data_IF_452073682299
#
_entry.id   IF_452073682299
#
_cell.length_a   1.000
_cell.length_b   1.000
_cell.length_c   1.000
_cell.angle_alpha   90.00
_cell.angle_beta   90.00
_cell.angle_gamma   90.00
#
_symmetry.space_group_name_H-M   'P 1'
#
loop_
_entity.id
_entity.type
_entity.pdbx_description
1 polymer ?
#
# COMPACT_ATOMS: atom_id res chain seq x y z
N UNK A 1 41.96 53.62 7.66
CA UNK A 1 42.26 52.57 8.52
C UNK A 1 41.34 51.64 8.53
N UNK A 2 41.89 50.31 7.96
CA UNK A 2 41.08 49.32 7.71
C UNK A 2 41.38 48.13 8.54
N UNK A 3 40.56 47.54 9.02
CA UNK A 3 40.68 46.38 9.89
C UNK A 3 40.40 45.02 9.26
N UNK A 4 41.35 44.55 8.98
CA UNK A 4 41.16 43.19 8.59
C UNK A 4 40.62 42.30 9.32
N UNK A 5 38.98 41.86 9.82
CA UNK A 5 38.59 40.77 10.34
C UNK A 5 39.55 39.20 9.92
N UNK A 6 39.75 38.70 11.26
CA UNK A 6 40.93 36.92 10.87
C UNK A 6 39.23 36.16 11.04
N UNK A 7 39.31 34.94 10.05
CA UNK A 7 38.49 34.19 9.34
C UNK A 7 38.49 32.95 11.28
N UNK A 8 36.78 32.71 11.41
CA UNK A 8 36.09 32.05 12.33
C UNK A 8 36.98 30.80 12.59
N UNK A 9 37.29 30.37 13.58
CA UNK A 9 37.34 28.62 13.95
C UNK A 9 36.87 27.88 13.00
N UNK A 10 37.65 27.14 12.35
CA UNK A 10 36.57 25.38 11.82
C UNK A 10 37.03 24.42 12.79
N UNK A 11 35.42 24.46 13.25
CA UNK A 11 35.43 23.65 14.10
C UNK A 11 35.77 21.69 14.06
N UNK A 12 36.63 21.50 14.84
CA UNK A 12 36.94 20.21 14.96
C UNK A 12 36.51 18.85 14.02
N UNK A 13 34.98 19.15 14.49
CA UNK A 13 34.06 18.17 13.75
C UNK A 13 33.77 18.53 12.48
N UNK A 14 33.71 19.63 12.23
CA UNK A 14 33.68 19.76 10.34
C UNK A 14 34.69 19.22 9.58
N UNK A 15 36.17 19.35 10.11
CA UNK A 15 37.26 18.87 9.60
C UNK A 15 37.57 17.13 9.85
N UNK A 16 36.61 17.10 10.99
CA UNK A 16 36.53 15.02 11.05
C UNK A 16 34.99 14.30 9.69
N UNK A 17 34.74 15.54 9.72
CA UNK A 17 33.49 14.72 8.44
C UNK A 17 33.99 15.37 7.05
N UNK A 18 34.39 16.03 6.66
CA UNK A 18 35.79 16.56 5.58
C UNK A 18 36.49 15.39 5.26
N UNK A 19 36.93 14.82 6.33
CA UNK A 19 38.31 14.09 5.85
C UNK A 19 37.55 12.67 5.62
N UNK A 20 36.17 12.29 6.59
CA UNK A 20 35.84 11.40 6.27
C UNK A 20 34.98 11.05 4.71
N UNK A 21 34.63 12.51 4.26
CA UNK A 21 33.64 12.35 2.69
C UNK A 21 34.98 11.90 1.62
N UNK A 22 36.43 12.87 1.94
CA UNK A 22 37.50 12.26 1.14
C UNK A 22 37.62 10.92 1.01
N UNK A 23 38.14 10.62 2.42
CA UNK A 23 38.97 9.26 2.40
C UNK A 23 37.67 8.25 1.94
N UNK A 24 35.80 8.74 1.86
CA UNK A 24 34.99 7.66 1.47
C UNK A 24 35.34 7.81 -0.73
N UNK A 25 35.73 9.21 -0.73
CA UNK A 25 35.50 9.30 -2.05
C UNK A 25 36.48 8.53 -2.87
N UNK A 26 38.16 8.96 -2.13
CA UNK A 26 38.68 8.16 -2.76
C UNK A 26 38.75 6.62 -2.01
N UNK A 27 38.21 5.85 -1.10
CA UNK A 27 38.22 4.33 -1.35
C UNK A 27 37.06 4.13 -2.01
N UNK A 28 35.52 4.71 -2.65
CA UNK A 28 35.19 4.73 -3.24
C UNK A 28 35.53 4.64 -5.08
N UNK A 29 36.52 5.56 -5.16
CA UNK A 29 37.71 5.87 -6.37
C UNK A 29 38.18 4.54 -6.93
N UNK A 30 38.68 3.70 -5.28
CA UNK A 30 39.93 2.53 -5.50
C UNK A 30 38.57 1.21 -5.43
N UNK A 31 37.11 1.19 -5.37
CA UNK A 31 36.62 0.02 -5.26
C UNK A 31 35.68 0.14 -6.54
N UNK A 32 35.56 0.97 -7.19
CA UNK A 32 35.06 0.60 -8.93
C UNK A 32 35.95 0.11 -9.80
N UNK A 33 35.21 -1.37 -10.18
CA UNK A 33 36.21 -2.11 -10.50
C UNK A 33 36.85 -1.67 -12.18
N UNK A 34 37.60 -0.97 -12.27
CA UNK A 34 37.75 -0.31 -13.84
C UNK A 34 37.51 -1.09 -14.69
N UNK A 35 36.69 -0.42 -15.65
CA UNK A 35 36.87 -0.99 -16.97
C UNK A 35 37.30 -1.97 -17.42
N UNK A 36 37.38 -3.38 -18.23
CA UNK A 36 38.67 -3.65 -19.29
C UNK A 36 38.89 -2.86 -20.16
N UNK A 37 40.11 -2.94 -20.07
CA UNK A 37 40.38 -1.95 -21.45
C UNK A 37 39.83 -3.04 -22.80
N UNK A 38 39.81 -1.84 -23.79
CA UNK A 38 39.27 -2.16 -24.97
C UNK A 38 39.98 -3.86 -25.72
N UNK A 39 40.99 -3.91 -25.61
CA UNK A 39 41.96 -5.02 -25.84
C UNK A 39 42.16 -6.19 -24.95
N UNK A 40 41.18 -6.38 -23.50
CA UNK A 40 41.44 -7.40 -22.81
C UNK A 40 40.49 -8.09 -23.61
N UNK A 41 40.75 -9.22 -23.72
CA UNK A 41 40.42 -10.36 -24.26
C UNK A 41 39.39 -10.80 -23.19
N UNK A 42 37.92 -10.97 -23.40
CA UNK A 42 37.10 -11.74 -22.55
C UNK A 42 37.49 -13.62 -22.70
N UNK A 43 38.00 -14.01 -21.65
CA UNK A 43 38.13 -15.18 -21.46
C UNK A 43 36.64 -16.26 -22.04
N UNK A 44 35.87 -15.92 -21.45
CA UNK A 44 34.42 -16.57 -22.26
C UNK A 44 33.44 -15.50 -22.52
N UNK A 45 33.15 -15.51 -23.37
CA UNK A 45 31.79 -14.93 -23.54
C UNK A 45 30.09 -15.67 -23.03
N UNK A 46 29.50 -14.98 -22.14
CA UNK A 46 28.20 -15.38 -21.89
C UNK A 46 27.39 -15.86 -23.00
N UNK A 47 26.71 -16.79 -22.28
CA UNK A 47 25.27 -17.44 -23.46
C UNK A 47 24.48 -16.11 -23.44
N UNK A 48 24.17 -15.87 -24.03
CA UNK A 48 22.69 -14.42 -23.91
C UNK A 48 21.58 -15.23 -24.10
N UNK A 49 20.76 -14.73 -22.68
CA UNK A 49 19.10 -15.28 -22.84
C UNK A 49 18.40 -14.63 -22.64
N UNK A 50 17.10 -14.84 -23.37
CA UNK A 50 16.22 -14.14 -23.21
C UNK A 50 14.95 -15.10 -22.33
N UNK A 51 14.40 -14.67 -21.42
CA UNK A 51 13.09 -15.34 -20.72
C UNK A 51 13.32 -16.83 -20.61
N UNK A 52 15.19 -17.11 -20.11
CA UNK A 52 15.46 -18.25 -20.11
C UNK A 52 16.09 -19.20 -20.97
N UNK A 53 15.86 -18.95 -22.45
CA UNK A 53 16.29 -19.29 -23.70
C UNK A 53 17.39 -18.94 -24.15
N UNK A 54 18.14 -19.62 -24.69
CA UNK A 54 19.87 -18.89 -25.45
C UNK A 54 19.03 -18.17 -26.42
N UNK A 55 19.69 -16.54 -26.51
CA UNK A 55 19.45 -16.53 -28.10
C UNK A 55 20.44 -16.17 -28.65
N UNK A 56 20.32 -16.45 -29.84
CA UNK A 56 21.81 -16.60 -31.64
C UNK A 56 21.72 -15.20 -31.76
N UNK A 57 22.72 -14.01 -31.64
CA UNK A 57 22.87 -13.29 -32.06
C UNK A 57 23.16 -12.49 -33.76
N UNK A 58 22.66 -14.09 -34.61
CA UNK A 58 22.53 -13.84 -35.86
C UNK A 58 21.62 -12.44 -36.43
N UNK A 59 21.72 -12.56 -37.64
CA UNK A 59 20.86 -11.37 -38.67
C UNK A 59 19.24 -11.33 -38.20
N UNK A 60 18.91 -12.92 -37.19
CA UNK A 60 17.66 -12.80 -37.14
C UNK A 60 17.22 -12.87 -35.44
N UNK A 61 18.08 -12.57 -34.89
CA UNK A 61 18.17 -12.32 -33.68
C UNK A 61 17.15 -10.85 -33.00
N UNK A 62 16.88 -10.25 -33.57
CA UNK A 62 15.66 -9.05 -33.45
C UNK A 62 14.64 -9.87 -33.82
N UNK A 63 14.66 -10.47 -34.63
CA UNK A 63 12.60 -10.86 -34.80
C UNK A 63 12.88 -12.59 -34.07
N UNK A 64 13.57 -13.12 -33.92
CA UNK A 64 13.51 -14.21 -32.96
C UNK A 64 13.09 -13.45 -31.52
N UNK A 65 13.92 -12.46 -31.26
CA UNK A 65 13.45 -11.85 -29.64
C UNK A 65 12.10 -11.29 -29.59
N UNK A 66 11.86 -10.21 -30.66
CA UNK A 66 10.16 -9.63 -30.71
C UNK A 66 9.41 -11.08 -30.51
N UNK A 67 9.63 -12.10 -31.20
CA UNK A 67 8.76 -12.99 -31.42
C UNK A 67 8.37 -14.29 -29.94
N UNK A 68 9.52 -14.15 -29.16
CA UNK A 68 9.63 -14.30 -27.77
C UNK A 68 9.04 -13.87 -27.09
N UNK A 69 9.05 -12.46 -27.08
CA UNK A 69 8.46 -11.37 -25.88
C UNK A 69 6.99 -11.64 -26.38
N UNK A 70 6.72 -11.35 -27.44
CA UNK A 70 5.21 -11.82 -28.15
C UNK A 70 4.54 -12.84 -27.40
N UNK A 71 5.22 -13.60 -27.35
CA UNK A 71 4.54 -15.17 -26.76
C UNK A 71 4.68 -15.17 -25.15
N UNK A 72 5.48 -14.25 -24.72
CA UNK A 72 5.39 -13.65 -22.81
C UNK A 72 4.36 -12.82 -23.22
N UNK A 73 4.19 -11.81 -23.63
CA UNK A 73 3.31 -11.02 -23.29
C UNK A 73 1.65 -11.02 -23.55
N UNK A 74 1.35 -12.25 -24.50
CA UNK A 74 0.08 -12.63 -24.70
C UNK A 74 -0.13 -13.46 -23.78
N UNK A 75 0.45 -14.25 -22.54
CA UNK A 75 0.39 -14.78 -21.64
C UNK A 75 -0.45 -14.06 -21.02
N UNK A 76 -0.36 -14.57 -19.45
CA UNK A 76 -0.51 -14.19 -18.11
C UNK A 76 -0.19 -13.83 -17.08
N UNK A 77 -0.13 -13.33 -16.12
CA UNK A 77 0.83 -12.91 -14.96
C UNK A 77 -0.01 -13.00 -13.79
N UNK A 78 0.62 -14.05 -12.53
CA UNK A 78 -0.33 -14.63 -11.29
C UNK A 78 0.06 -13.85 -10.25
N UNK A 79 -0.78 -13.11 -9.75
CA UNK A 79 -0.95 -12.01 -8.81
C UNK A 79 -1.07 -12.47 -7.49
N UNK A 80 0.01 -12.65 -6.64
CA UNK A 80 -0.33 -13.00 -5.31
C UNK A 80 -0.42 -12.44 -4.26
N UNK A 81 -1.49 -12.96 -3.34
CA UNK A 81 -1.76 -12.03 -2.00
C UNK A 81 -1.23 -12.42 -1.04
N UNK A 82 -0.76 -11.61 0.16
CA UNK A 82 -0.17 -12.14 1.08
C UNK A 82 -0.94 -13.86 2.02
N UNK A 83 -2.26 -13.75 1.90
CA UNK A 83 -2.98 -14.75 2.27
C UNK A 83 -2.48 -16.28 1.55
N UNK A 84 -1.47 -15.98 0.34
CA UNK A 84 -1.43 -16.95 -0.66
C UNK A 84 -2.35 -17.34 -1.79
N UNK A 85 -3.85 -16.77 -1.56
CA UNK A 85 -4.29 -16.53 -2.69
C UNK A 85 -3.84 -16.18 -3.95
N UNK A 86 -4.22 -16.53 -5.45
CA UNK A 86 -3.72 -16.22 -6.34
C UNK A 86 -4.48 -15.46 -7.59
N UNK A 87 -4.82 -14.39 -8.31
CA UNK A 87 -5.65 -13.76 -8.80
C UNK A 87 -4.51 -13.89 -10.48
N UNK A 88 -4.86 -14.13 -11.61
CA UNK A 88 -4.80 -14.62 -12.71
C UNK A 88 -5.04 -13.41 -13.85
N UNK A 89 -3.92 -12.57 -14.54
CA UNK A 89 -4.47 -11.73 -15.08
C UNK A 89 -3.48 -11.95 -16.29
N UNK A 90 -4.05 -11.32 -17.59
CA UNK A 90 -3.62 -11.17 -18.70
C UNK A 90 -2.56 -10.57 -19.02
N UNK A 91 -1.54 -9.64 -19.16
CA UNK A 91 -0.47 -9.49 -19.11
C UNK A 91 -0.87 -7.69 -20.03
N UNK A 92 -1.47 -7.97 -21.20
CA UNK A 92 -2.13 -6.59 -22.06
C UNK A 92 -3.42 -6.32 -21.46
N UNK A 93 -4.10 -7.28 -20.69
CA UNK A 93 -5.15 -6.10 -19.45
C UNK A 93 -4.86 -5.23 -18.61
N UNK A 94 -3.50 -5.92 -18.10
CA UNK A 94 -2.71 -5.06 -16.70
C UNK A 94 -1.93 -4.21 -17.58
N UNK A 95 -2.30 -3.76 -18.85
CA UNK A 95 -1.39 -2.71 -19.54
C UNK A 95 -0.17 -2.85 -20.25
N UNK A 96 0.65 -4.02 -20.22
CA UNK A 96 1.57 -4.53 -20.48
C UNK A 96 1.44 -4.30 -22.25
N UNK A 97 2.57 -3.56 -22.65
CA UNK A 97 3.50 -3.57 -23.88
C UNK A 97 4.36 -3.71 -24.09
N UNK A 98 4.62 -4.33 -25.06
CA UNK A 98 6.10 -4.40 -26.00
C UNK A 98 6.62 -2.85 -26.29
N UNK A 99 8.22 -2.78 -25.39
CA UNK A 99 8.96 -1.47 -25.99
C UNK A 99 9.70 -2.24 -27.04
N UNK A 100 9.11 -1.60 -28.02
CA UNK A 100 10.23 -2.33 -29.30
C UNK A 100 11.53 -1.82 -29.81
N UNK A 101 11.39 -0.29 -29.28
CA UNK A 101 12.89 0.28 -29.46
C UNK A 101 13.55 -0.14 -28.41
N UNK A 102 13.40 0.02 -27.14
CA UNK A 102 14.47 -0.99 -25.94
C UNK A 102 14.61 -2.44 -26.22
N UNK A 103 13.95 -2.99 -27.11
CA UNK A 103 13.98 -4.53 -27.57
C UNK A 103 15.09 -4.44 -28.77
N UNK A 104 15.22 -3.37 -28.99
CA UNK A 104 16.27 -3.36 -30.57
C UNK A 104 17.80 -2.98 -30.05
N UNK A 105 17.45 -2.05 -28.64
CA UNK A 105 18.59 -1.40 -28.52
C UNK A 105 19.30 -2.28 -27.54
N UNK A 106 18.40 -3.51 -26.57
CA UNK A 106 19.16 -4.43 -25.64
C UNK A 106 19.75 -5.66 -26.70
N UNK A 107 19.19 -6.13 -27.96
CA UNK A 107 19.60 -7.05 -29.16
C UNK A 107 21.17 -6.18 -29.79
N UNK A 108 21.02 -5.23 -30.07
CA UNK A 108 22.42 -4.32 -30.32
C UNK A 108 23.16 -4.33 -29.42
N UNK A 109 22.99 -3.99 -28.21
CA UNK A 109 24.18 -3.76 -26.91
C UNK A 109 24.48 -5.68 -26.51
N UNK A 110 23.86 -6.43 -26.58
CA UNK A 110 24.27 -8.35 -26.66
C UNK A 110 25.31 -8.34 -27.72
N UNK A 111 25.27 -7.71 -29.17
CA UNK A 111 26.26 -7.82 -30.00
C UNK A 111 27.39 -7.12 -29.86
N UNK A 112 27.49 -5.94 -28.86
CA UNK A 112 28.41 -5.53 -28.69
C UNK A 112 29.16 -5.63 -27.29
N UNK A 113 30.24 -5.89 -27.54
CA UNK A 113 31.05 -6.50 -25.81
C UNK A 113 31.74 -5.22 -25.09
N UNK A 114 31.66 -4.16 -25.66
CA UNK A 114 31.72 -2.83 -25.18
C UNK A 114 30.51 -2.24 -24.37
N UNK A 115 29.42 -2.90 -24.55
CA UNK A 115 28.41 -1.74 -24.15
C UNK A 115 27.92 -2.13 -22.57
N UNK A 116 27.20 -0.93 -22.24
CA UNK A 116 26.96 -1.17 -20.63
C UNK A 116 26.41 -2.22 -19.96
N UNK A 117 25.69 -3.22 -20.88
CA UNK A 117 24.95 -4.32 -20.87
C UNK A 117 25.95 -5.61 -20.26
N UNK A 118 27.03 -6.00 -20.89
CA UNK A 118 28.42 -6.96 -20.53
C UNK A 118 29.51 -6.06 -19.72
N UNK A 119 29.46 -4.74 -19.60
CA UNK A 119 30.22 -4.04 -18.35
C UNK A 119 29.53 -4.40 -17.01
N UNK A 120 28.28 -4.17 -16.82
CA UNK A 120 27.54 -4.87 -15.81
C UNK A 120 27.49 -6.19 -15.17
N UNK A 121 27.75 -6.95 -16.27
CA UNK A 121 27.93 -8.41 -16.42
C UNK A 121 29.19 -9.03 -15.80
N UNK A 122 30.40 -7.95 -16.50
CA UNK A 122 31.30 -8.64 -15.82
C UNK A 122 31.54 -7.74 -14.60
N UNK A 123 31.39 -6.62 -14.25
CA UNK A 123 31.53 -5.95 -12.43
C UNK A 123 30.41 -6.66 -12.05
N UNK A 124 30.20 -7.56 -11.91
CA UNK A 124 29.15 -8.49 -10.81
C UNK A 124 29.74 -9.77 -10.95
N UNK A 125 30.40 -10.25 -11.90
CA UNK A 125 31.66 -11.58 -11.85
C UNK A 125 30.69 -12.48 -11.90
N UNK A 126 29.51 -12.44 -12.98
CA UNK A 126 28.56 -13.73 -13.02
C UNK A 126 29.09 -14.39 -13.92
N UNK A 127 29.36 -15.63 -13.29
CA UNK A 127 30.16 -16.80 -14.30
C UNK A 127 28.56 -17.60 -14.96
N UNK A 128 27.89 -16.70 -15.08
CA UNK A 128 26.49 -17.27 -15.99
C UNK A 128 25.96 -16.04 -16.94
N UNK A 129 24.98 -17.29 -17.83
CA UNK A 129 24.78 -16.61 -18.94
C UNK A 129 24.25 -15.48 -18.69
N UNK A 130 24.40 -14.55 -20.05
CA UNK A 130 23.84 -12.88 -19.63
C UNK A 130 22.21 -12.90 -20.06
N UNK A 131 21.73 -12.54 -18.42
CA UNK A 131 20.06 -13.10 -19.20
C UNK A 131 19.39 -11.83 -19.30
N UNK A 132 18.87 -11.34 -20.37
CA UNK A 132 18.21 -9.92 -20.94
C UNK A 132 17.31 -9.50 -19.91
N UNK A 133 16.94 -8.14 -19.83
CA UNK A 133 15.33 -8.03 -19.41
C UNK A 133 14.45 -8.04 -20.47
N UNK A 134 13.09 -8.34 -19.79
CA UNK A 134 11.91 -8.24 -21.09
C UNK A 134 11.76 -6.97 -20.96
N UNK A 135 11.65 -6.79 -22.36
CA UNK A 135 11.09 -4.95 -22.69
C UNK A 135 9.91 -4.61 -23.14
N UNK A 136 9.04 -5.62 -21.67
CA UNK A 136 7.57 -4.71 -21.75
C UNK A 136 7.55 -3.60 -20.10
N UNK A 137 7.12 -2.82 -20.86
CA UNK A 137 6.33 -1.19 -19.74
C UNK A 137 4.95 -1.82 -19.78
N UNK A 138 4.61 -1.14 -19.05
CA UNK A 138 3.29 -1.27 -18.35
C UNK A 138 2.66 0.05 -18.68
N UNK A 139 1.36 0.34 -19.45
CA UNK A 139 0.95 1.49 -19.52
C UNK A 139 0.42 1.62 -17.72
N UNK A 140 0.59 2.33 -17.24
CA UNK A 140 0.74 3.04 -15.76
C UNK A 140 -0.81 3.29 -15.28
N UNK A 141 -1.87 3.66 -16.25
CA UNK A 141 -2.92 4.57 -16.40
C UNK A 141 -3.68 3.12 -16.02
N UNK A 142 -3.86 1.96 -16.86
CA UNK A 142 -4.52 0.89 -17.47
C UNK A 142 -4.10 0.10 -15.94
N UNK A 143 -2.26 -0.19 -15.79
CA UNK A 143 -2.27 -0.97 -14.71
C UNK A 143 -3.11 -0.44 -13.28
N UNK A 144 -3.16 1.22 -13.34
CA UNK A 144 -3.82 1.76 -12.01
C UNK A 144 -5.23 1.02 -11.82
N UNK A 145 -5.62 1.33 -13.03
CA UNK A 145 -7.27 1.03 -12.81
C UNK A 145 -7.64 -0.47 -12.33
N UNK A 146 -6.98 -1.14 -13.08
CA UNK A 146 -6.88 -2.53 -12.44
C UNK A 146 -6.56 -3.35 -11.06
N UNK A 147 -5.51 -2.16 -10.63
CA UNK A 147 -5.07 -2.27 -9.01
C UNK A 147 -6.38 -1.66 -8.11
N UNK A 148 -6.65 -0.77 -8.85
CA UNK A 148 -7.91 0.09 -8.02
C UNK A 148 -9.03 -0.80 -7.99
N UNK A 149 -9.72 -1.35 -9.22
CA UNK A 149 -10.37 -2.48 -9.00
C UNK A 149 -10.16 -3.68 -7.99
N UNK A 150 -8.92 -4.03 -7.88
CA UNK A 150 -8.50 -5.21 -7.02
C UNK A 150 -8.54 -4.25 -5.19
N UNK A 151 -7.70 -3.26 -5.14
CA UNK A 151 -8.28 -2.28 -4.34
C UNK A 151 -9.48 -2.60 -3.45
N UNK A 152 -10.40 -2.17 -3.94
CA UNK A 152 -11.91 -2.09 -3.74
C UNK A 152 -12.19 -3.06 -3.31
N UNK A 153 -12.25 -4.79 -3.88
CA UNK A 153 -12.52 -5.99 -3.21
C UNK A 153 -11.57 -6.43 -1.97
N UNK A 154 -10.42 -5.76 -2.59
CA UNK A 154 -9.91 -6.54 -1.32
C UNK A 154 -9.13 -5.79 0.02
N UNK A 155 -9.55 -4.52 0.14
CA UNK A 155 -9.21 -3.45 1.29
C UNK A 155 -10.10 -4.48 2.55
N UNK A 156 -9.74 -4.18 3.68
CA UNK A 156 -10.74 -4.22 4.75
C UNK A 156 -10.09 -3.41 5.37
N UNK A 157 -10.76 -2.44 6.45
CA UNK A 157 -10.81 -1.74 7.25
C UNK A 157 -10.51 -2.60 8.59
N UNK A 158 -9.10 -2.35 9.36
CA UNK A 158 -9.22 -2.98 10.85
C UNK A 158 -10.35 -2.68 11.53
N UNK A 159 -11.20 -4.08 12.70
CA UNK A 159 -12.31 -3.56 13.27
C UNK A 159 -11.35 -4.09 14.61
N UNK A 160 -12.29 -3.21 15.45
CA UNK A 160 -11.19 -3.40 17.08
C UNK A 160 -12.51 -4.50 17.78
N UNK A 161 -11.82 -5.06 18.52
CA UNK A 161 -12.15 -5.83 19.79
C UNK A 161 -13.77 -5.37 20.42
N UNK A 162 -14.76 -5.99 20.45
CA UNK A 162 -15.74 -5.68 20.48
C UNK A 162 -16.36 -6.76 21.06
N UNK A 163 -17.72 -6.17 22.27
CA UNK A 163 -18.55 -6.97 23.40
C UNK A 163 -19.79 -7.37 22.37
N UNK A 164 -19.74 -8.65 22.29
CA UNK A 164 -21.32 -9.14 22.41
C UNK A 164 -22.00 -9.02 23.29
N UNK A 165 -22.82 -8.12 23.49
CA UNK A 165 -23.84 -7.96 24.25
C UNK A 165 -25.19 -8.73 24.54
N UNK A 166 -25.63 -9.63 23.25
CA UNK A 166 -26.73 -10.87 23.52
C UNK A 166 -26.37 -12.16 24.21
N UNK A 167 -24.81 -12.23 23.36
CA UNK A 167 -24.14 -13.23 23.69
C UNK A 167 -23.26 -13.40 24.69
N UNK A 168 -22.76 -12.36 25.36
CA UNK A 168 -22.26 -11.82 26.60
C UNK A 168 -20.45 -11.89 26.56
N UNK A 169 -20.12 -12.23 25.02
CA UNK A 169 -18.84 -12.72 24.70
C UNK A 169 -17.76 -11.71 23.82
N UNK A 170 -16.31 -11.68 24.17
CA UNK A 170 -15.67 -10.64 23.29
C UNK A 170 -15.81 -11.17 21.91
N UNK A 171 -16.03 -10.48 20.97
CA UNK A 171 -15.82 -10.60 19.57
C UNK A 171 -14.23 -10.16 19.41
N UNK A 172 -13.30 -11.00 18.79
CA UNK A 172 -12.09 -10.67 18.55
C UNK A 172 -12.16 -9.54 17.84
N UNK A 173 -10.76 -8.88 17.68
CA UNK A 173 -10.98 -7.90 16.37
C UNK A 173 -10.10 -8.51 14.99
N UNK A 174 -9.87 -7.74 14.03
CA UNK A 174 -10.00 -8.32 12.95
C UNK A 174 -8.97 -6.83 12.16
N UNK A 175 -7.41 -7.51 12.11
CA UNK A 175 -6.81 -6.85 11.26
C UNK A 175 -6.83 -6.02 9.91
N UNK A 176 -6.49 -4.56 9.81
CA UNK A 176 -6.88 -4.04 8.68
C UNK A 176 -5.66 -4.79 7.15
N UNK A 177 -5.98 -4.80 6.05
CA UNK A 177 -5.03 -4.67 5.08
C UNK A 177 -6.17 -4.08 3.59
N UNK A 178 -5.09 -2.76 3.37
CA UNK A 178 -5.09 -1.95 2.55
C UNK A 178 -3.68 -2.60 1.45
N UNK A 179 -4.46 -2.44 0.02
CA UNK A 179 -3.69 -2.47 -0.95
C UNK A 179 -2.90 -1.67 -0.96
N UNK A 180 -1.38 -1.64 -0.41
CA UNK A 180 -0.71 -0.42 -1.17
C UNK A 180 -0.20 -0.84 -2.82
N UNK A 181 -0.95 0.51 -3.73
CA UNK A 181 -1.23 0.00 -4.92
C UNK A 181 0.49 0.65 -5.78
N UNK A 182 0.92 1.60 -5.39
CA UNK A 182 2.29 1.93 -5.82
C UNK A 182 3.64 0.97 -5.57
N UNK A 183 3.17 0.27 -4.58
CA UNK A 183 4.26 -0.59 -4.38
C UNK A 183 3.96 -2.00 -5.13
N UNK A 184 3.13 -2.40 -5.11
CA UNK A 184 2.47 -3.17 -5.89
C UNK A 184 2.52 -2.95 -7.28
N UNK A 185 2.17 -1.88 -8.15
CA UNK A 185 2.44 -1.49 -9.43
C UNK A 185 4.17 -1.76 -9.56
N UNK A 186 4.73 -1.61 -8.82
CA UNK A 186 6.55 -1.52 -9.06
C UNK A 186 6.78 -3.28 -8.75
N UNK A 187 5.88 -3.87 -8.53
CA UNK A 187 6.08 -5.59 -8.15
C UNK A 187 5.95 -6.12 -9.27
N UNK A 188 4.76 -5.48 -9.68
CA UNK A 188 4.52 -6.02 -11.31
C UNK A 188 5.03 -5.82 -12.52
N UNK A 189 5.97 -4.40 -12.35
CA UNK A 189 6.77 -4.06 -13.75
C UNK A 189 8.05 -5.12 -13.20
N UNK A 190 8.50 -4.96 -11.58
CA UNK A 190 9.80 -5.85 -11.92
C UNK A 190 9.68 -7.01 -12.35
N UNK A 191 8.64 -7.68 -11.76
CA UNK A 191 8.46 -9.21 -12.69
C UNK A 191 8.35 -9.33 -13.52
N UNK A 192 7.50 -8.35 -14.83
CA UNK A 192 7.63 -8.29 -16.54
C UNK A 192 9.01 -7.95 -16.95
N UNK A 193 9.57 -7.36 -15.89
CA UNK A 193 11.16 -6.85 -16.62
C UNK A 193 11.79 -8.10 -16.22
N UNK A 194 11.99 -8.84 -15.65
CA UNK A 194 12.63 -10.48 -15.09
C UNK A 194 12.43 -11.14 -16.26
N UNK A 195 10.60 -11.61 -16.32
CA UNK A 195 10.04 -12.55 -17.66
C UNK A 195 9.32 -13.37 -16.47
N UNK A 196 9.36 -12.83 -15.21
CA UNK A 196 8.25 -13.73 -13.89
C UNK A 196 6.75 -13.96 -14.40
N UNK A 197 5.87 -14.72 -14.36
CA UNK A 197 4.89 -15.05 -14.10
C UNK A 197 4.09 -15.21 -12.95
N UNK A 198 4.83 -14.62 -11.84
CA UNK A 198 3.84 -14.13 -10.66
C UNK A 198 4.63 -12.27 -10.18
N UNK A 199 3.52 -11.71 -9.82
CA UNK A 199 3.96 -10.85 -8.86
C UNK A 199 3.44 -11.11 -7.44
N UNK A 200 4.16 -10.30 -6.78
CA UNK A 200 3.60 -10.41 -5.50
C UNK A 200 2.49 -8.84 -5.17
N UNK A 201 1.10 -9.12 -4.72
CA UNK A 201 0.58 -7.91 -4.01
C UNK A 201 1.03 -7.43 -3.05
N UNK A 202 1.50 -5.94 -2.38
CA UNK A 202 1.61 -5.93 -1.45
C UNK A 202 0.63 -5.10 -0.68
N UNK A 203 0.46 -5.02 0.25
CA UNK A 203 -0.37 -4.79 1.22
C UNK A 203 0.28 -3.96 2.90
N UNK A 204 -0.39 -2.45 2.99
CA UNK A 204 -0.55 -2.03 4.33
C UNK A 204 -1.34 -2.60 5.35
N UNK A 205 -0.59 -3.59 6.44
CA UNK A 205 -1.57 -4.14 7.52
C UNK A 205 -1.59 -3.12 8.36
N UNK A 206 -3.02 -2.87 9.05
CA UNK A 206 -3.36 -1.68 10.19
C UNK A 206 -3.81 -2.69 11.02
N UNK A 207 -3.29 -2.66 12.15
CA UNK A 207 -3.85 -3.19 13.75
C UNK A 207 -5.04 -2.26 13.72
N UNK A 208 -6.10 -3.18 14.97
CA UNK A 208 -7.14 -2.56 15.57
C UNK A 208 -6.74 -1.53 16.79
N UNK A 209 -7.20 -0.71 16.81
CA UNK A 209 -7.17 0.63 18.34
C UNK A 209 -7.68 -0.50 19.58
N UNK A 210 -8.23 -1.28 19.80
CA UNK A 210 -8.70 -2.34 20.73
C UNK A 210 -8.40 -3.83 20.20
N UNK A 211 -7.45 -4.37 21.04
CA UNK A 211 -7.36 -6.26 20.88
C UNK A 211 -7.85 -6.85 22.13
N UNK A 212 -8.35 -7.72 21.72
CA UNK A 212 -8.77 -9.29 22.55
C UNK A 212 -8.32 -9.32 23.62
N UNK A 213 -7.14 -9.21 23.33
CA UNK A 213 -6.01 -9.53 24.70
C UNK A 213 -6.25 -8.62 25.93
N UNK A 214 -5.94 -7.20 25.05
CA UNK A 214 -6.43 -5.95 25.92
C UNK A 214 -7.62 -6.29 27.53
N UNK A 215 -8.51 -6.45 26.53
CA UNK A 215 -10.17 -7.18 27.31
C UNK A 215 -10.37 -8.53 27.97
N UNK A 216 -8.87 -9.39 28.44
CA UNK A 216 -9.33 -10.83 28.27
C UNK A 216 -9.58 -10.99 29.59
N UNK A 217 -9.62 -10.36 30.85
CA UNK A 217 -9.76 -10.59 31.89
C UNK A 217 -11.39 -10.09 32.48
N UNK A 218 -11.51 -9.06 31.68
CA UNK A 218 -13.13 -8.27 32.28
C UNK A 218 -14.70 -8.40 31.89
N UNK A 219 -15.04 -9.08 33.52
CA UNK A 219 -16.67 -9.70 32.81
C UNK A 219 -17.17 -8.13 32.74
N UNK A 220 -18.08 -8.36 32.01
CA UNK A 220 -19.13 -7.67 31.83
C UNK A 220 -20.75 -8.46 31.79
N UNK A 221 -20.56 -8.37 33.27
CA UNK A 221 -22.01 -9.02 34.15
C UNK A 221 -23.24 -7.64 34.48
N UNK A 222 -22.90 -7.02 34.51
CA UNK A 222 -23.61 -5.58 35.42
C UNK A 222 -23.74 -4.64 34.73
N UNK A 223 -25.03 -4.17 34.35
CA UNK A 223 -25.47 -2.89 33.85
C UNK A 223 -25.39 -1.56 34.72
N UNK A 224 -24.50 -1.00 34.06
CA UNK A 224 -24.25 0.14 35.28
C UNK A 224 -25.55 1.30 35.13
N UNK A 225 -25.56 2.07 34.01
CA UNK A 225 -26.72 3.00 33.37
C UNK A 225 -27.71 2.40 32.30
N UNK A 226 -28.77 3.09 32.35
CA UNK A 226 -29.61 2.42 30.94
C UNK A 226 -30.35 3.83 30.81
N UNK A 227 -30.73 3.99 29.47
CA UNK A 227 -31.84 5.01 29.62
C UNK A 227 -32.15 4.61 28.08
N UNK A 228 -33.19 5.17 27.73
CA UNK A 228 -33.77 5.21 26.12
C UNK A 228 -34.83 6.18 25.40
N UNK A 229 -34.79 6.55 24.34
CA UNK A 229 -35.60 7.48 23.91
C UNK A 229 -36.19 6.96 22.69
N UNK A 230 -37.51 7.38 22.27
CA UNK A 230 -38.22 6.27 21.65
C UNK A 230 -38.58 7.10 19.92
N UNK A 231 -38.31 6.85 18.99
CA UNK A 231 -38.54 7.43 18.23
C UNK A 231 -39.61 7.05 16.55
N UNK A 232 -39.84 7.75 15.99
CA UNK A 232 -40.92 7.06 14.87
C UNK A 232 -40.92 6.47 13.62
N UNK A 233 -40.75 5.26 13.28
CA UNK A 233 -40.89 4.54 12.50
C UNK A 233 -41.19 4.57 11.04
N UNK A 234 -42.19 5.46 11.44
CA UNK A 234 -43.07 5.76 9.71
C UNK A 234 -42.43 6.29 8.69
N UNK A 235 -42.75 5.75 7.50
CA UNK A 235 -42.07 5.75 6.33
C UNK A 235 -41.94 7.12 5.96
N UNK A 236 -42.10 8.57 6.37
CA UNK A 236 -41.86 9.46 6.23
C UNK A 236 -40.33 9.66 6.40
N UNK A 237 -39.83 8.95 7.71
CA UNK A 237 -38.77 8.93 8.56
C UNK A 237 -37.76 7.86 8.43
N UNK A 238 -37.70 7.30 7.14
CA UNK A 238 -36.97 5.99 6.91
C UNK A 238 -35.35 6.39 6.92
N UNK A 239 -35.28 7.53 6.26
CA UNK A 239 -34.04 8.08 6.00
C UNK A 239 -33.20 8.29 7.69
N UNK A 240 -34.04 9.12 8.31
CA UNK A 240 -33.65 8.94 9.88
C UNK A 240 -33.60 8.29 10.48
N UNK A 241 -34.28 7.15 10.33
CA UNK A 241 -34.32 5.61 11.19
C UNK A 241 -33.18 4.99 10.64
N UNK A 242 -32.73 5.01 9.64
CA UNK A 242 -31.12 4.02 8.53
C UNK A 242 -30.00 5.02 9.50
N UNK A 243 -30.22 6.41 9.57
CA UNK A 243 -29.21 7.17 10.44
C UNK A 243 -29.03 6.80 11.83
N UNK A 244 -30.21 6.75 12.21
CA UNK A 244 -30.07 6.33 13.88
C UNK A 244 -29.52 4.45 14.01
N UNK A 245 -29.86 3.54 13.21
CA UNK A 245 -29.90 2.98 13.40
C UNK A 245 -27.99 2.77 13.12
N UNK A 246 -27.56 3.27 11.81
CA UNK A 246 -25.86 3.31 11.30
C UNK A 246 -25.32 4.14 12.51
N UNK A 247 -25.49 5.24 13.42
CA UNK A 247 -25.00 5.46 14.28
C UNK A 247 -24.93 4.69 15.94
N UNK A 248 -26.10 3.97 15.96
CA UNK A 248 -26.48 3.33 17.47
C UNK A 248 -25.07 2.08 16.94
N UNK A 249 -25.00 1.26 15.80
CA UNK A 249 -24.28 -0.01 15.38
C UNK A 249 -22.78 0.29 15.10
N UNK A 250 -22.65 1.24 15.41
CA UNK A 250 -21.02 1.71 15.79
C UNK A 250 -20.56 1.76 17.03
N UNK A 251 -21.67 2.24 17.73
CA UNK A 251 -21.64 2.62 19.22
C UNK A 251 -21.57 0.96 20.04
N UNK A 252 -22.47 0.16 19.40
CA UNK A 252 -22.71 -1.57 20.07
C UNK A 252 -21.47 -2.39 19.98
N UNK A 253 -21.16 -2.66 21.76
CA UNK A 253 -20.33 -3.64 22.08
C UNK A 253 -18.94 -2.37 22.43
N UNK A 254 -18.89 -1.56 21.94
CA UNK A 254 -17.70 -0.63 21.94
C UNK A 254 -17.12 -0.68 23.69
N UNK A 255 -15.61 -1.17 23.68
CA UNK A 255 -15.76 -1.00 25.11
C UNK A 255 -14.85 0.60 25.25
N UNK A 256 -14.86 1.03 26.50
CA UNK A 256 -13.78 1.92 27.32
C UNK A 256 -13.21 1.46 28.02
N UNK A 257 -12.14 1.63 28.41
CA UNK A 257 -11.09 0.66 29.22
C UNK A 257 -11.40 2.15 30.52
N UNK A 258 -10.80 1.87 31.72
CA UNK A 258 -10.24 2.67 32.92
C UNK A 258 -9.61 3.44 32.48
N UNK A 259 -9.82 4.90 32.76
CA UNK A 259 -9.11 5.98 32.42
C UNK A 259 -9.04 6.58 31.12
N UNK A 260 -9.90 6.10 30.09
CA UNK A 260 -9.98 6.74 28.72
C UNK A 260 -11.37 7.42 28.86
N UNK A 261 -11.35 8.42 27.64
CA UNK A 261 -12.19 8.99 27.32
C UNK A 261 -13.10 8.78 26.17
N UNK A 262 -14.27 8.70 26.27
CA UNK A 262 -15.03 8.35 25.33
C UNK A 262 -15.56 9.74 24.49
N UNK A 263 -15.54 9.83 23.17
CA UNK A 263 -15.47 10.95 22.24
C UNK A 263 -16.89 10.07 20.96
N UNK A 264 -17.79 10.39 21.07
CA UNK A 264 -19.18 10.33 19.82
C UNK A 264 -19.01 10.53 19.00
N UNK A 265 -17.93 11.46 18.50
CA UNK A 265 -17.83 12.40 16.81
C UNK A 265 -16.52 11.23 16.39
N UNK A 266 -15.32 10.83 16.97
CA UNK A 266 -14.37 9.99 16.84
C UNK A 266 -15.04 8.54 16.86
N UNK A 267 -16.06 8.18 17.20
CA UNK A 267 -16.48 6.62 17.68
C UNK A 267 -17.45 6.36 16.09
N UNK A 268 -18.84 7.12 16.21
CA UNK A 268 -19.85 7.52 15.08
C UNK A 268 -18.84 8.30 13.47
N UNK A 269 -17.88 8.70 13.32
CA UNK A 269 -17.51 9.04 12.42
C UNK A 269 -18.44 10.19 11.94
N UNK A 270 -17.41 10.94 10.57
CA UNK A 270 -18.28 11.97 10.14
C UNK A 270 -19.64 11.26 9.51
N UNK A 271 -20.41 12.48 9.40
CA UNK A 271 -21.93 12.18 9.09
C UNK A 271 -22.38 12.82 7.36
N UNK A 272 -21.80 11.81 6.63
CA UNK A 272 -21.61 11.93 5.23
C UNK A 272 -22.12 10.96 4.90
N UNK A 273 -22.26 10.67 2.84
CA UNK A 273 -22.71 10.39 2.49
C UNK A 273 -21.42 9.11 1.63
N UNK A 274 -19.95 9.59 2.30
CA UNK A 274 -19.13 8.18 2.00
C UNK A 274 -19.30 7.24 3.04
N UNK A 275 -19.43 7.68 4.69
CA UNK A 275 -20.01 6.89 5.82
C UNK A 275 -20.77 6.23 5.84
N UNK A 276 -22.10 6.43 4.56
CA UNK A 276 -23.04 6.09 3.98
C UNK A 276 -24.30 6.30 4.81
N UNK A 277 -24.25 7.90 5.49
CA UNK A 277 -25.11 8.48 6.15
C UNK A 277 -26.29 9.61 4.84
N UNK A 278 -27.74 9.06 5.41
CA UNK A 278 -28.61 9.66 4.18
C UNK A 278 -29.16 10.51 4.89
N UNK A 279 -29.82 11.54 3.48
CA UNK A 279 -30.31 13.11 3.80
C UNK A 279 -31.58 12.81 4.63
N UNK A 280 -31.89 13.71 5.77
CA UNK A 280 -32.91 13.73 6.64
C UNK A 280 -32.91 15.00 7.37
N UNK A 281 -33.78 15.28 7.81
CA UNK A 281 -33.72 16.90 8.95
C UNK A 281 -33.02 16.59 9.73
N UNK A 282 -32.04 17.93 10.04
CA UNK A 282 -31.45 18.43 10.64
C UNK A 282 -31.74 19.57 11.26
N UNK A 283 -31.32 19.73 12.39
CA UNK A 283 -31.83 21.42 12.80
C UNK A 283 -30.02 21.83 13.01
N UNK A 284 -30.57 23.16 12.05
CA UNK A 284 -29.53 24.23 11.44
C UNK A 284 -30.15 25.40 11.80
N UNK A 285 -29.06 26.50 12.75
CA UNK A 285 -29.68 27.18 12.89
C UNK A 285 -30.89 27.75 14.04
N UNK A 286 -31.46 26.37 14.26
CA UNK A 286 -32.70 26.42 15.43
C UNK A 286 -33.92 25.80 14.27
N UNK A 287 -33.69 25.88 13.08
CA UNK A 287 -34.89 25.41 11.93
C UNK A 287 -34.24 23.99 11.89
N UNK A 288 -35.92 23.31 11.31
CA UNK A 288 -35.76 21.86 10.20
C UNK A 288 -35.17 22.06 9.12
N UNK A 289 -34.21 22.04 8.51
CA UNK A 289 -33.95 21.73 7.21
C UNK A 289 -33.12 20.01 7.08
N UNK A 290 -33.36 20.26 5.78
CA UNK A 290 -33.09 18.98 4.93
C UNK A 290 -31.09 18.38 5.01
N UNK A 291 -30.49 17.70 5.16
CA UNK A 291 -29.25 17.90 6.27
C UNK A 291 -28.95 16.42 5.44
N UNK A 292 -27.20 15.71 5.54
CA UNK A 292 -26.74 14.67 6.07
C UNK A 292 -26.75 13.79 7.31
N UNK A 293 -26.79 12.86 7.62
CA UNK A 293 -27.05 12.28 9.38
C UNK A 293 -27.85 12.69 10.02
N UNK A 294 -28.95 13.27 9.62
CA UNK A 294 -30.18 13.53 9.98
C UNK A 294 -30.66 12.77 11.19
N UNK A 295 -30.44 13.27 12.80
CA UNK A 295 -31.10 11.55 13.88
C UNK A 295 -30.30 11.71 14.82
N UNK A 296 -28.66 11.92 14.20
CA UNK A 296 -27.78 11.44 15.05
C UNK A 296 -27.69 11.81 16.63
N UNK A 297 -27.96 12.94 16.54
CA UNK A 297 -27.94 14.05 18.26
C UNK A 297 -29.00 12.99 18.96
N UNK A 298 -29.99 12.39 18.74
CA UNK A 298 -31.09 11.55 19.41
C UNK A 298 -29.95 10.46 20.04
N UNK A 299 -28.95 9.79 18.99
CA UNK A 299 -28.50 8.51 19.63
C UNK A 299 -27.17 8.86 20.71
N UNK A 300 -26.63 10.40 20.44
CA UNK A 300 -25.53 10.99 21.37
C UNK A 300 -26.30 11.31 22.75
N UNK A 301 -27.89 12.15 22.56
CA UNK A 301 -28.60 12.64 23.53
C UNK A 301 -28.72 10.83 24.45
N UNK A 302 -29.39 10.08 24.00
CA UNK A 302 -29.87 8.46 24.66
C UNK A 302 -28.53 8.36 25.18
N UNK A 303 -26.96 8.08 24.60
CA UNK A 303 -26.14 7.78 24.65
C UNK A 303 -25.84 8.66 26.31
N UNK A 304 -25.74 9.61 26.75
CA UNK A 304 -25.57 10.68 27.22
C UNK A 304 -26.12 10.87 28.71
N UNK A 305 -27.52 9.92 28.50
CA UNK A 305 -28.01 9.88 29.76
C UNK A 305 -28.19 8.89 30.11
N UNK A 306 -27.79 7.80 29.04
CA UNK A 306 -27.06 6.83 30.41
C UNK A 306 -25.81 6.43 31.08
N UNK A 307 -24.51 7.34 30.23
CA UNK A 307 -23.58 7.45 30.77
C UNK A 307 -23.75 8.21 32.28
N UNK A 308 -24.85 9.29 32.06
CA UNK A 308 -24.93 10.05 33.07
C UNK A 308 -25.46 9.24 34.25
N UNK A 309 -26.32 8.64 34.20
CA UNK A 309 -26.96 7.51 34.65
C UNK A 309 -26.05 6.57 35.48
N UNK A 310 -25.13 5.88 34.39
CA UNK A 310 -24.38 4.86 35.04
C UNK A 310 -23.22 5.78 35.97
N UNK A 311 -23.13 6.67 36.11
CA UNK A 311 -22.30 8.05 37.16
C UNK A 311 -20.69 8.32 36.63
N UNK A 312 -20.83 7.85 35.51
CA UNK A 312 -19.60 8.05 34.47
C UNK A 312 -19.14 9.64 34.82
N UNK A 313 -17.93 10.31 34.62
CA UNK A 313 -17.67 12.27 34.01
C UNK A 313 -18.39 12.16 32.75
N UNK A 314 -19.12 13.63 32.37
CA UNK A 314 -19.08 13.80 31.68
C UNK A 314 -18.28 15.23 31.39
N UNK A 315 -17.02 15.74 30.51
CA UNK A 315 -16.17 16.42 30.07
C UNK A 315 -17.13 17.19 29.16
#
# INVERSE_FOLDING_TARGET
MIFFGLPARVNKSTLIVAAAVLVGLALGFWLVPRAPRADEELPNLPTVRLLGEALALDEAASNNALARVRRYAAGSLVLVLPDGKRREYYIGRLGGEIDRVRLAQLVRDARDRTSPLYRAWHAADLQTALELPVPIVLNRERALDELLLLKDELDRLPVDARLDLEKRKLVPEVNGRLLDVDASLTSLERALERGERKADLVFEFRKPKRVASELGNVAFDEVLGYFETNYSRSMRYQARTFNLRLAASKLDGYVLLPGETFDFNDVVGPRDEANGYKVALVIAEGELVDGIGGGTCQISGTLHGAAFFAGLDVI
#
